data_IF_964018197688
#
_entry.id   IF_964018197688
#
_cell.length_a   1.000
_cell.length_b   1.000
_cell.length_c   1.000
_cell.angle_alpha   90.00
_cell.angle_beta   90.00
_cell.angle_gamma   90.00
#
_symmetry.space_group_name_H-M   'P 1'
#
loop_
_entity.id
_entity.type
_entity.pdbx_description
1 polymer ?
#
# COMPACT_ATOMS: atom_id res chain seq x y z
N UNK A 1 -11.67 -16.32 7.80
CA UNK A 1 -10.93 -16.14 6.66
C UNK A 1 -10.23 -17.14 6.23
N UNK A 2 -10.43 -17.57 5.33
CA UNK A 2 -10.39 -19.55 4.69
C UNK A 2 -8.67 -19.09 4.46
N UNK A 3 -8.22 -20.67 4.56
CA UNK A 3 -7.15 -20.72 4.09
C UNK A 3 -6.52 -20.45 3.11
N UNK A 4 -7.29 -20.44 1.97
CA UNK A 4 -7.40 -20.00 0.37
C UNK A 4 -7.28 -18.42 0.63
N UNK A 5 -7.75 -17.77 1.20
CA UNK A 5 -7.73 -15.95 1.29
C UNK A 5 -6.38 -15.84 2.06
N UNK A 6 -5.55 -16.57 2.61
CA UNK A 6 -4.36 -16.58 3.58
C UNK A 6 -3.29 -16.61 2.89
N UNK A 7 -3.73 -17.69 2.12
CA UNK A 7 -2.44 -17.82 0.92
C UNK A 7 -2.27 -17.15 -0.21
N UNK A 8 -3.43 -16.22 -0.23
CA UNK A 8 -3.36 -15.46 -1.62
C UNK A 8 -2.90 -14.24 -1.29
N UNK A 9 -3.48 -13.94 0.16
CA UNK A 9 -2.45 -12.74 0.57
C UNK A 9 -1.03 -13.16 0.74
N UNK A 10 -0.76 -13.83 1.08
CA UNK A 10 0.33 -14.23 1.60
C UNK A 10 1.31 -14.06 -0.10
N UNK A 11 0.80 -14.77 -0.63
CA UNK A 11 0.97 -14.73 -2.20
C UNK A 11 1.72 -13.40 -2.74
N UNK A 12 0.01 -11.65 -2.24
CA UNK A 12 0.60 -10.88 -2.66
C UNK A 12 1.61 -10.03 -2.30
N UNK A 13 1.87 -10.44 -1.06
CA UNK A 13 3.08 -9.92 -0.36
C UNK A 13 4.37 -10.35 -0.70
N UNK A 14 4.67 -11.90 -1.14
CA UNK A 14 5.62 -12.12 -1.63
C UNK A 14 6.13 -11.61 -3.01
N UNK A 15 4.87 -11.47 -3.96
CA UNK A 15 4.95 -10.99 -5.57
C UNK A 15 5.58 -9.20 -4.85
N UNK A 16 4.87 -8.71 -4.31
CA UNK A 16 5.46 -6.90 -4.37
C UNK A 16 6.73 -7.20 -3.75
N UNK A 17 6.81 -7.54 -2.58
CA UNK A 17 8.13 -7.62 -1.85
C UNK A 17 9.18 -8.12 -3.22
N UNK A 18 9.09 -9.02 -3.43
CA UNK A 18 10.31 -9.01 -4.93
C UNK A 18 10.44 -8.36 -5.93
N UNK A 19 9.18 -7.76 -6.10
CA UNK A 19 9.13 -6.85 -7.69
C UNK A 19 10.17 -5.41 -7.05
N UNK A 20 9.63 -4.98 -5.82
CA UNK A 20 9.90 -3.95 -5.34
C UNK A 20 11.70 -4.13 -5.35
N UNK A 21 12.06 -5.50 -4.74
CA UNK A 21 12.96 -5.47 -4.49
C UNK A 21 14.32 -5.63 -6.07
N UNK A 22 13.44 -6.22 -7.12
CA UNK A 22 14.13 -6.52 -8.72
C UNK A 22 14.35 -5.03 -9.15
N UNK A 23 13.44 -3.78 -8.98
CA UNK A 23 13.16 -2.74 -9.29
C UNK A 23 13.77 -1.63 -8.78
N UNK A 24 14.29 -1.98 -7.57
CA UNK A 24 14.62 -0.61 -6.65
C UNK A 24 14.20 0.46 -6.27
N UNK A 25 12.66 0.29 -5.81
CA UNK A 25 12.16 1.26 -6.14
C UNK A 25 11.72 2.04 -5.03
N UNK A 26 11.86 3.48 -5.32
CA UNK A 26 12.00 4.65 -4.21
C UNK A 26 10.64 4.46 -3.69
N UNK A 27 10.54 4.90 -2.34
CA UNK A 27 9.56 4.38 -1.34
C UNK A 27 8.09 5.76 -1.80
N UNK A 28 8.60 7.06 -2.61
CA UNK A 28 7.85 7.65 -3.03
C UNK A 28 6.87 6.56 -3.87
N UNK A 29 7.34 6.17 -5.03
CA UNK A 29 6.81 5.00 -6.03
C UNK A 29 5.60 4.40 -4.99
N UNK A 30 5.95 3.49 -4.19
CA UNK A 30 5.60 2.71 -3.44
C UNK A 30 4.03 2.81 -3.03
N UNK A 31 4.31 4.37 -2.16
CA UNK A 31 3.50 5.06 -1.38
C UNK A 31 2.27 5.17 -2.59
N UNK A 32 2.37 6.12 -3.81
CA UNK A 32 1.67 6.82 -4.39
C UNK A 32 0.91 5.80 -5.42
N UNK A 33 1.61 4.33 -5.46
CA UNK A 33 1.06 3.36 -5.88
C UNK A 33 -0.27 2.52 -5.52
N UNK A 34 0.44 2.23 -3.97
CA UNK A 34 -0.58 2.09 -3.30
C UNK A 34 -2.10 2.96 -2.74
N UNK A 35 -1.73 4.14 -2.68
CA UNK A 35 -2.36 5.15 -2.74
C UNK A 35 -3.58 4.85 -3.77
N UNK A 36 -3.21 4.89 -4.63
CA UNK A 36 -3.91 5.09 -5.98
C UNK A 36 -5.18 3.80 -6.17
N UNK A 37 -4.20 2.78 -5.63
CA UNK A 37 -5.08 1.30 -5.25
C UNK A 37 -6.16 1.62 -4.19
N UNK A 38 -5.65 1.95 -2.95
CA UNK A 38 -6.77 2.61 -1.87
C UNK A 38 -7.99 3.26 -2.40
N UNK A 39 -7.71 4.44 -2.75
CA UNK A 39 -8.94 5.32 -3.73
C UNK A 39 -9.72 4.58 -4.27
N UNK A 40 -9.21 3.48 -5.38
CA UNK A 40 -10.34 2.92 -6.02
C UNK A 40 -11.07 1.66 -5.56
N UNK A 41 -10.18 1.35 -4.48
CA UNK A 41 -10.94 0.21 -3.47
C UNK A 41 -12.00 1.15 -2.70
N UNK A 42 -11.54 1.88 -2.42
CA UNK A 42 -12.41 3.09 -1.42
C UNK A 42 -13.70 3.42 -2.09
N UNK A 43 -13.60 3.81 -3.43
CA UNK A 43 -14.68 4.29 -4.18
C UNK A 43 -15.63 3.00 -4.23
N UNK A 44 -15.11 1.96 -5.04
CA UNK A 44 -15.88 0.66 -5.11
C UNK A 44 -16.97 0.57 -3.37
N UNK A 45 -16.06 0.67 -2.18
CA UNK A 45 -16.73 -0.16 -1.08
C UNK A 45 -17.71 1.35 -0.68
N UNK A 46 -17.16 2.50 -0.77
CA UNK A 46 -18.58 3.63 -0.56
C UNK A 46 -19.67 3.19 -1.31
N UNK A 47 -19.66 3.19 -2.49
CA UNK A 47 -20.68 2.51 -3.24
C UNK A 47 -21.96 1.74 -2.83
N UNK A 48 -20.69 0.63 -2.67
CA UNK A 48 -21.57 -0.18 -1.83
C UNK A 48 -22.13 -0.23 -0.63
N UNK A 49 -21.37 0.35 0.34
CA UNK A 49 -21.75 0.62 1.64
C UNK A 49 -23.39 1.47 1.47
N UNK A 50 -23.30 2.38 0.22
CA UNK A 50 -24.48 3.34 0.33
C UNK A 50 -25.79 2.88 -0.46
N UNK A 51 -25.64 1.69 -1.02
CA UNK A 51 -26.64 1.25 -1.63
C UNK A 51 -27.05 0.01 -0.14
N UNK A 52 -26.15 -0.67 0.04
CA UNK A 52 -26.84 -1.56 0.66
C UNK A 52 -27.17 -1.14 2.41
N UNK A 53 -26.76 0.18 2.75
CA UNK A 53 -26.55 0.62 4.49
C UNK A 53 -26.05 -0.12 5.29
N UNK A 54 -25.32 -1.08 4.75
CA UNK A 54 -24.10 -2.02 5.76
C UNK A 54 -23.39 -0.75 6.32
N UNK A 55 -22.37 -1.12 7.41
CA UNK A 55 -21.21 -0.38 8.03
C UNK A 55 -19.94 -1.67 8.30
N UNK A 56 -19.21 -0.68 7.90
CA UNK A 56 -17.51 -2.06 8.31
C UNK A 56 -16.86 -1.24 9.13
N UNK A 57 -16.07 -1.56 9.64
CA UNK A 57 -14.95 -1.29 10.69
C UNK A 57 -13.70 -0.01 10.50
N UNK A 58 -13.65 0.82 11.18
CA UNK A 58 -12.79 1.76 11.03
C UNK A 58 -11.46 1.27 10.39
N UNK A 59 -11.40 0.14 11.01
CA UNK A 59 -9.86 -0.50 10.49
C UNK A 59 -9.69 -0.33 8.42
N UNK A 60 -10.87 -0.70 8.16
CA UNK A 60 -10.79 -0.42 6.94
C UNK A 60 -10.92 0.72 6.03
N UNK A 61 -12.04 1.68 6.89
CA UNK A 61 -12.34 2.89 6.08
C UNK A 61 -10.95 3.94 6.54
N UNK A 62 -10.34 3.82 7.37
CA UNK A 62 -9.14 5.04 7.62
C UNK A 62 -7.75 4.53 7.55
N UNK A 63 -7.09 4.78 7.05
CA UNK A 63 -5.34 4.81 7.12
C UNK A 63 -5.13 4.40 8.99
N UNK A 64 -4.00 3.33 9.18
CA UNK A 64 -3.90 2.82 10.32
C UNK A 64 -3.19 4.21 11.33
N UNK A 65 -3.48 4.32 12.26
CA UNK A 65 -2.37 5.65 12.89
C UNK A 65 -1.02 5.43 12.71
N UNK A 66 -0.37 6.25 13.42
CA UNK A 66 1.39 5.95 13.35
C UNK A 66 1.68 5.79 14.84
N UNK A 67 2.94 5.97 15.05
CA UNK A 67 3.24 6.11 16.32
C UNK A 67 3.28 7.92 16.44
N UNK A 68 3.46 7.96 17.59
CA UNK A 68 3.06 9.40 17.85
C UNK A 68 4.28 10.16 17.79
N UNK A 69 5.41 9.81 17.84
CA UNK A 69 7.01 10.13 17.65
C UNK A 69 6.95 10.15 15.95
N UNK A 70 6.58 9.56 14.75
CA UNK A 70 6.90 9.59 13.95
C UNK A 70 6.18 10.77 13.41
N UNK A 71 4.57 10.73 13.99
CA UNK A 71 3.43 11.72 13.14
C UNK A 71 4.83 13.36 13.76
N UNK A 72 5.52 13.21 14.72
CA UNK A 72 5.80 14.80 15.01
C UNK A 72 7.34 15.15 14.24
N UNK A 73 7.88 13.80 13.25
CA UNK A 73 9.01 13.78 12.66
C UNK A 73 8.51 13.52 11.24
N UNK A 74 7.06 13.95 10.91
CA UNK A 74 6.78 13.35 9.34
C UNK A 74 7.36 14.37 8.53
N UNK A 75 8.10 14.49 7.57
CA UNK A 75 9.02 14.96 6.33
C UNK A 75 7.99 14.68 5.09
N UNK A 76 8.83 15.90 4.99
CA UNK A 76 7.62 16.51 3.58
C UNK A 76 9.16 16.92 2.12
N UNK A 77 8.80 16.42 1.30
CA UNK A 77 9.90 17.05 -0.18
C UNK A 77 8.73 17.73 -1.17
N UNK A 78 9.71 18.48 -1.13
CA UNK A 78 9.02 19.33 -2.35
C UNK A 78 8.72 19.14 -3.69
N UNK A 79 7.86 19.04 -4.40
CA UNK A 79 7.01 18.31 -5.90
C UNK A 79 7.81 18.15 -6.50
N UNK A 80 8.54 19.06 -6.95
CA UNK A 80 9.29 18.85 -8.19
C UNK A 80 10.82 17.68 -7.66
N UNK A 81 11.39 17.78 -6.77
CA UNK A 81 12.25 17.07 -6.56
C UNK A 81 11.63 15.53 -6.47
N UNK A 82 10.20 15.01 -6.47
CA UNK A 82 9.66 13.82 -6.22
C UNK A 82 9.47 13.44 -7.45
N UNK A 83 9.15 14.80 -8.23
CA UNK A 83 8.37 14.20 -9.93
C UNK A 83 9.72 14.26 -10.75
N UNK A 84 11.25 14.43 -10.30
CA UNK A 84 12.34 14.19 -10.61
C UNK A 84 12.66 12.76 -10.99
N UNK A 85 11.90 11.94 -9.89
CA UNK A 85 12.56 10.67 -9.01
C UNK A 85 11.66 9.43 -9.71
N UNK A 86 10.21 9.70 -9.81
CA UNK A 86 9.57 9.27 -10.44
C UNK A 86 9.46 8.65 -11.28
N UNK A 87 9.96 7.15 -11.67
CA UNK A 87 9.53 6.59 -12.71
C UNK A 87 8.31 6.22 -13.07
N UNK A 88 7.49 6.33 -13.91
CA UNK A 88 6.06 6.13 -14.53
C UNK A 88 5.95 4.42 -14.60
N UNK A 89 7.22 4.21 -15.51
CA UNK A 89 6.98 2.42 -15.93
C UNK A 89 7.02 1.93 -14.61
N UNK A 90 7.83 2.02 -13.54
CA UNK A 90 8.22 1.23 -12.34
C UNK A 90 6.97 1.10 -11.68
N UNK A 91 6.47 2.40 -11.78
CA UNK A 91 5.31 2.96 -11.12
C UNK A 91 3.73 1.67 -11.89
N UNK A 92 3.85 1.98 -12.86
CA UNK A 92 3.15 1.00 -13.71
C UNK A 92 2.79 -0.79 -13.29
N UNK A 93 4.25 -1.02 -14.05
CA UNK A 93 4.68 -2.58 -13.66
C UNK A 93 4.26 -3.18 -12.25
N UNK A 94 4.44 -1.93 -10.97
CA UNK A 94 4.10 -2.65 -9.39
C UNK A 94 2.59 -2.05 -9.44
N UNK A 95 1.63 -1.39 -10.40
CA UNK A 95 0.60 -1.23 -10.07
C UNK A 95 -0.49 -2.68 -10.63
N UNK A 96 0.57 -2.95 -11.93
CA UNK A 96 -0.41 -3.80 -12.82
C UNK A 96 -0.35 -5.73 -12.24
N UNK A 97 1.11 -5.74 -11.42
CA UNK A 97 1.28 -6.57 -10.61
C UNK A 97 0.15 -6.86 -9.25
N UNK A 98 0.18 -5.62 -8.87
CA UNK A 98 -0.86 -5.77 -7.43
C UNK A 98 -2.28 -5.99 -8.10
N UNK A 99 -2.92 -5.20 -9.25
CA UNK A 99 -4.25 -5.41 -9.74
C UNK A 99 -4.37 -6.85 -10.37
N UNK A 100 -3.50 -7.11 -11.27
CA UNK A 100 -3.20 -8.68 -11.71
C UNK A 100 -3.65 -9.81 -10.27
N UNK A 101 -2.24 -9.65 -9.33
CA UNK A 101 -2.27 -10.82 -8.22
C UNK A 101 -4.15 -10.72 -7.79
N UNK A 102 -4.28 -9.26 -7.36
CA UNK A 102 -5.42 -9.81 -7.07
C UNK A 102 -6.84 -9.88 -7.62
N UNK A 103 -6.73 -10.14 -8.31
CA UNK A 103 -7.92 -10.93 -9.37
C UNK A 103 -7.40 -12.38 -9.51
N UNK A 104 -6.14 -12.87 -9.45
CA UNK A 104 -5.74 -14.36 -9.74
C UNK A 104 -6.34 -14.48 -8.21
N UNK A 105 -5.87 -14.26 -6.92
CA UNK A 105 -6.47 -15.00 -5.52
C UNK A 105 -7.85 -14.79 -5.36
N UNK A 106 -8.49 -13.97 -6.41
CA UNK A 106 -9.57 -13.56 -5.79
C UNK A 106 -10.38 -13.13 -4.88
N UNK A 107 -9.58 -12.35 -4.33
CA UNK A 107 -9.54 -11.40 -3.17
C UNK A 107 -10.77 -10.32 -3.08
N UNK A 108 -11.71 -10.45 -2.50
CA UNK A 108 -13.25 -9.57 -2.03
C UNK A 108 -12.37 -8.22 -1.64
N UNK A 109 -13.32 -7.07 -2.24
CA UNK A 109 -13.04 -5.59 -1.68
C UNK A 109 -12.20 -5.61 -0.07
N UNK A 110 -12.82 -6.25 0.65
CA UNK A 110 -12.46 -5.93 1.90
C UNK A 110 -11.27 -6.60 2.70
N UNK A 111 -10.65 -7.86 1.99
CA UNK A 111 -9.39 -8.05 2.24
C UNK A 111 -8.18 -7.79 1.25
N UNK A 112 -8.54 -7.31 0.05
CA UNK A 112 -7.84 -6.15 -0.67
C UNK A 112 -7.62 -4.99 -0.20
N UNK A 113 -8.60 -3.93 0.63
CA UNK A 113 -8.45 -3.30 1.15
C UNK A 113 -7.32 -3.75 2.46
N UNK A 114 -7.81 -4.13 3.46
CA UNK A 114 -7.09 -5.03 4.82
C UNK A 114 -5.80 -5.17 3.91
N UNK A 115 -5.07 -5.95 3.52
CA UNK A 115 -3.58 -6.00 3.03
C UNK A 115 -3.22 -4.88 2.19
N UNK A 116 -3.66 -3.80 1.72
CA UNK A 116 -3.47 -2.45 1.39
C UNK A 116 -3.32 -1.57 2.19
N UNK A 117 -4.20 -1.25 3.64
CA UNK A 117 -3.90 -0.69 4.58
C UNK A 117 -2.95 -0.89 5.46
N UNK A 118 -2.41 -2.46 5.11
CA UNK A 118 -1.13 -2.73 6.13
C UNK A 118 0.10 -2.21 5.19
N UNK A 119 0.23 -2.70 3.73
CA UNK A 119 1.45 -1.72 2.84
C UNK A 119 1.45 -0.38 2.71
N UNK A 120 0.34 0.51 3.05
CA UNK A 120 -0.21 1.74 3.39
C UNK A 120 1.22 1.89 4.67
N UNK A 121 0.41 1.41 5.70
CA UNK A 121 1.14 2.00 6.80
C UNK A 121 2.19 1.79 7.00
N UNK A 122 2.66 0.64 6.60
CA UNK A 122 4.68 0.46 6.18
C UNK A 122 4.93 1.79 5.63
N UNK A 123 4.56 1.89 4.09
CA UNK A 123 5.03 2.99 3.77
C UNK A 123 4.75 4.04 4.44
N UNK A 124 3.84 4.78 5.22
CA UNK A 124 3.74 6.05 5.74
C UNK A 124 4.82 5.74 6.59
N UNK A 125 4.88 5.16 7.37
CA UNK A 125 6.31 4.47 8.31
C UNK A 125 7.63 5.32 7.91
N UNK A 126 7.79 4.62 7.09
CA UNK A 126 8.76 4.80 6.27
C UNK A 126 9.25 5.75 5.51
N UNK A 127 8.16 6.89 5.23
CA UNK A 127 8.43 8.56 4.95
C UNK A 127 8.39 8.90 6.07
N UNK A 128 7.41 8.86 7.33
CA UNK A 128 7.92 9.80 8.29
C UNK A 128 9.58 9.63 8.58
N UNK A 129 9.84 9.24 8.55
CA UNK A 129 11.63 9.02 8.80
C UNK A 129 12.48 8.93 8.16
N UNK A 130 11.75 9.14 6.67
CA UNK A 130 12.95 9.42 5.16
C UNK A 130 13.87 10.70 5.49
N UNK A 131 14.51 10.31 4.86
CA UNK A 131 16.05 10.90 5.23
C UNK A 131 15.91 11.94 3.62
N UNK A 132 15.38 11.50 2.78
CA UNK A 132 15.32 12.24 1.08
C UNK A 132 14.12 11.83 -0.14
N UNK A 133 14.05 12.48 -0.74
CA UNK A 133 13.18 12.01 -1.77
C UNK A 133 13.30 10.43 -2.64
N UNK A 134 14.51 10.49 -2.80
CA UNK A 134 15.26 8.99 -3.60
C UNK A 134 15.01 7.64 -2.26
N UNK A 135 14.78 7.92 -0.84
CA UNK A 135 15.23 6.82 -0.34
C UNK A 135 14.05 5.82 -0.89
N UNK A 136 14.99 4.27 -0.66
CA UNK A 136 14.29 3.30 -1.31
C UNK A 136 13.10 2.34 -0.06
N UNK A 137 12.24 1.75 -1.02
CA UNK A 137 11.30 1.28 0.14
C UNK A 137 12.04 -0.19 0.69
N UNK A 138 12.16 -0.33 1.78
CA UNK A 138 12.64 -1.27 2.57
C UNK A 138 11.97 -2.65 3.14
N UNK A 139 11.87 -2.99 2.18
CA UNK A 139 10.92 -4.84 2.51
C UNK A 139 11.68 -5.63 4.02
N UNK A 140 12.97 -5.29 4.38
CA UNK A 140 13.54 -5.66 5.38
C UNK A 140 12.65 -5.13 6.02
N UNK A 141 12.15 -4.14 6.83
CA UNK A 141 11.15 -3.70 7.53
C UNK A 141 9.83 -4.13 8.03
N UNK A 142 9.47 -5.27 7.59
CA UNK A 142 8.38 -5.89 7.71
C UNK A 142 8.04 -6.48 8.62
N UNK A 143 7.32 -6.22 9.94
CA UNK A 143 7.37 -6.99 11.39
C UNK A 143 7.14 -8.41 11.08
N UNK A 144 7.86 -9.79 11.80
CA UNK A 144 7.48 -10.65 11.55
C UNK A 144 6.09 -10.92 11.44
N UNK A 145 5.09 -10.41 11.98
CA UNK A 145 3.48 -10.71 12.29
C UNK A 145 2.62 -10.00 11.36
N UNK A 146 3.53 -9.54 9.79
CA UNK A 146 2.51 -8.75 9.21
C UNK A 146 1.66 -9.82 8.02
#
# INVERSE_FOLDING_TARGET
MSDESVEGLVTLTERTVNLINQLSMPLVEVSLVIQKHMNQLMDTLTQHLEATGETVHERILSPWPLDNDLLESESTFALDKVMNIIDQQRMDILDTLIRVTLIEINATVIDAILALRQWEHLARTQLASATGPGQLFSPLSIPDDW
#
